data_IF_287907179653
#
_entry.id   IF_287907179653
#
_cell.length_a   1.000
_cell.length_b   1.000
_cell.length_c   1.000
_cell.angle_alpha   90.00
_cell.angle_beta   90.00
_cell.angle_gamma   90.00
#
_symmetry.space_group_name_H-M   'P 1'
#
loop_
_entity.id
_entity.type
_entity.pdbx_description
1 polymer ?
#
# COMPACT_ATOMS: atom_id res chain seq x y z
N UNK A 1 51.03 2.74 23.86
CA UNK A 1 50.05 2.58 22.72
C UNK A 1 49.16 1.99 22.62
N UNK A 2 47.84 2.30 23.05
CA UNK A 2 47.00 1.20 22.93
C UNK A 2 46.21 1.12 21.72
N UNK A 3 46.31 0.48 20.75
CA UNK A 3 45.37 0.32 19.91
C UNK A 3 43.71 0.09 20.41
N UNK A 4 43.30 1.46 20.11
CA UNK A 4 41.83 1.10 20.20
C UNK A 4 41.11 0.56 19.02
N UNK A 5 40.93 -0.46 19.32
CA UNK A 5 39.71 -1.35 18.17
C UNK A 5 38.45 -0.96 18.19
N UNK A 6 38.36 0.02 17.08
CA UNK A 6 36.93 0.92 16.82
C UNK A 6 36.21 -0.74 15.76
N UNK A 7 35.68 -1.88 16.10
CA UNK A 7 34.91 -2.47 15.11
C UNK A 7 33.45 -1.54 14.85
N UNK A 8 33.20 -1.18 14.03
CA UNK A 8 31.83 -0.76 13.32
C UNK A 8 31.05 -1.43 13.84
N UNK A 9 29.66 -1.52 14.60
CA UNK A 9 28.75 -2.24 14.77
C UNK A 9 27.70 -3.00 13.77
N UNK A 10 28.23 -4.57 13.19
CA UNK A 10 27.16 -5.10 12.52
C UNK A 10 25.76 -4.76 12.51
N UNK A 11 25.23 -4.38 11.38
CA UNK A 11 23.93 -4.04 10.92
C UNK A 11 23.14 -4.76 11.85
N UNK A 12 23.09 -6.05 12.15
CA UNK A 12 22.20 -7.01 13.56
C UNK A 12 22.62 -6.42 14.47
N UNK A 13 23.66 -5.55 15.52
CA UNK A 13 23.75 -5.07 16.60
C UNK A 13 22.79 -3.49 16.18
N UNK A 14 22.92 -2.76 15.24
CA UNK A 14 21.97 -1.76 15.30
C UNK A 14 20.54 -1.85 15.33
N UNK A 15 20.05 -2.79 14.16
CA UNK A 15 18.63 -3.56 14.03
C UNK A 15 18.17 -4.13 15.33
N UNK A 16 19.35 -5.02 16.17
CA UNK A 16 18.51 -5.67 17.70
C UNK A 16 18.26 -4.42 18.87
N UNK A 17 19.03 -2.91 18.47
CA UNK A 17 19.10 -1.72 19.29
C UNK A 17 17.80 -1.06 18.80
N UNK A 18 17.52 -0.75 17.44
CA UNK A 18 16.69 -0.30 17.13
C UNK A 18 14.80 -1.19 17.90
N UNK A 19 15.15 -2.41 17.56
CA UNK A 19 13.85 -3.28 17.62
C UNK A 19 13.63 -3.49 19.29
N UNK A 20 14.52 -3.26 19.69
CA UNK A 20 14.51 -3.27 21.06
C UNK A 20 14.26 -1.80 22.06
N UNK A 21 14.67 -0.92 20.98
CA UNK A 21 13.62 0.89 21.54
C UNK A 21 12.46 0.74 20.91
N UNK A 22 12.15 -0.18 20.00
CA UNK A 22 10.69 0.20 19.39
C UNK A 22 9.69 -0.96 20.30
N UNK A 23 10.44 -1.88 20.46
CA UNK A 23 9.41 -3.25 21.42
C UNK A 23 9.57 -2.80 23.11
N UNK A 24 10.23 -1.43 23.37
CA UNK A 24 10.30 -0.89 24.98
C UNK A 24 9.44 0.18 24.89
N UNK A 25 8.90 0.71 23.94
CA UNK A 25 8.22 1.42 23.27
C UNK A 25 6.66 0.99 23.08
N UNK A 26 6.51 0.06 22.22
CA UNK A 26 5.41 -0.86 22.57
C UNK A 26 4.63 -1.66 23.54
N UNK A 27 5.76 -1.57 24.17
CA UNK A 27 5.19 -2.19 25.52
C UNK A 27 4.58 -0.99 26.63
N UNK A 28 5.25 -0.31 26.54
CA UNK A 28 4.76 0.98 27.32
C UNK A 28 3.11 1.71 26.74
N UNK A 29 3.10 1.81 25.48
CA UNK A 29 2.11 2.08 24.92
C UNK A 29 0.76 0.33 24.86
N UNK A 30 1.00 -0.53 24.47
CA UNK A 30 0.37 -1.64 25.42
C UNK A 30 0.03 -2.10 26.23
N UNK A 31 0.50 -1.60 27.71
CA UNK A 31 0.40 -1.31 28.64
C UNK A 31 -0.90 -0.15 28.87
N UNK A 32 -0.49 1.13 28.28
CA UNK A 32 -1.60 2.14 28.28
C UNK A 32 -2.61 1.48 27.78
N UNK A 33 -2.66 1.14 26.74
CA UNK A 33 -4.06 0.44 26.10
C UNK A 33 -4.95 -0.46 26.67
N UNK A 34 -4.02 -1.44 27.90
CA UNK A 34 -4.47 -2.47 28.18
C UNK A 34 -4.97 -2.17 29.46
N UNK A 35 -4.44 -0.99 30.49
CA UNK A 35 -4.89 -0.57 31.65
C UNK A 35 -6.54 0.48 30.67
N UNK A 36 -6.50 0.84 29.88
CA UNK A 36 -7.37 2.05 28.94
C UNK A 36 -9.00 1.33 28.55
N UNK A 37 -8.27 -0.43 27.89
CA UNK A 37 -8.96 -1.58 27.98
C UNK A 37 -9.73 -1.91 29.27
N UNK A 38 -8.93 -2.50 30.73
CA UNK A 38 -9.55 -2.50 31.48
C UNK A 38 -10.25 -1.46 32.07
N UNK A 39 -10.13 -0.40 32.30
CA UNK A 39 -11.14 0.69 32.63
C UNK A 39 -12.53 0.73 31.92
N UNK A 40 -12.50 0.20 30.47
CA UNK A 40 -13.60 0.43 29.79
C UNK A 40 -14.12 -0.95 29.90
N UNK A 41 -13.50 -1.83 29.82
CA UNK A 41 -14.19 -3.07 30.42
C UNK A 41 -14.94 -2.83 31.72
N UNK A 42 -14.24 -2.53 32.86
CA UNK A 42 -14.78 -2.32 34.55
C UNK A 42 -16.17 -1.42 34.28
N UNK A 43 -16.28 -0.27 33.25
CA UNK A 43 -17.09 0.44 32.75
C UNK A 43 -18.32 -0.29 31.94
N UNK A 44 -17.89 -0.92 31.00
CA UNK A 44 -19.23 -1.65 30.21
C UNK A 44 -19.39 -2.90 31.19
N UNK A 45 -18.87 -3.43 32.30
CA UNK A 45 -19.57 -4.45 33.14
C UNK A 45 -20.65 -3.67 33.74
N UNK A 46 -20.84 -2.24 34.33
CA UNK A 46 -22.12 -1.99 34.86
C UNK A 46 -22.96 -1.04 34.10
N UNK A 47 -22.83 -1.26 33.01
CA UNK A 47 -23.72 -0.65 31.80
C UNK A 47 -24.31 -1.63 30.75
N UNK A 48 -24.22 -2.97 31.37
CA UNK A 48 -25.02 -4.25 30.57
C UNK A 48 -26.31 -4.74 31.40
N UNK A 49 -26.81 -3.87 32.56
CA UNK A 49 -28.20 -4.18 33.15
C UNK A 49 -28.90 -3.54 32.58
N UNK A 50 -28.95 -2.30 31.69
CA UNK A 50 -30.77 -2.24 31.08
C UNK A 50 -30.71 -1.52 29.46
N UNK A 51 -30.14 -3.40 28.85
CA UNK A 51 -30.94 -2.86 27.32
C UNK A 51 -32.29 -3.83 27.36
N UNK A 52 -33.50 -3.35 27.57
CA UNK A 52 -34.42 -3.60 27.00
C UNK A 52 -34.31 -4.56 25.80
N UNK A 53 -34.53 -5.77 24.90
CA UNK A 53 -34.97 -5.92 23.90
C UNK A 53 -36.45 -5.96 23.68
N UNK A 54 -36.29 -5.24 22.61
CA UNK A 54 -37.61 -4.31 21.01
C UNK A 54 -38.19 -5.38 20.33
N UNK A 55 -38.18 -7.12 20.51
CA UNK A 55 -38.87 -7.79 19.78
C UNK A 55 -40.16 -7.10 18.84
N UNK A 56 -39.41 -6.27 17.31
CA UNK A 56 -41.37 -6.24 16.22
C UNK A 56 -41.19 -7.19 15.44
N UNK A 57 -41.83 -8.19 15.40
CA UNK A 57 -42.06 -9.08 14.35
C UNK A 57 -43.04 -8.78 12.92
N UNK A 58 -41.70 -9.34 12.05
CA UNK A 58 -42.14 -8.43 10.63
C UNK A 58 -41.27 -8.65 9.63
N UNK A 59 -41.95 -9.32 8.85
CA UNK A 59 -40.80 -9.67 6.92
C UNK A 59 -39.47 -8.79 6.96
N UNK A 60 -38.39 -9.25 6.70
CA UNK A 60 -37.07 -8.32 6.56
C UNK A 60 -36.39 -7.74 7.26
N UNK A 61 -36.12 -7.84 9.04
CA UNK A 61 -35.85 -6.90 9.85
C UNK A 61 -34.25 -6.52 10.46
N UNK A 62 -33.88 -5.41 10.36
CA UNK A 62 -32.65 -5.27 10.30
C UNK A 62 -32.63 -5.25 12.37
N UNK A 63 -32.06 -5.41 12.71
CA UNK A 63 -31.84 -5.22 14.16
C UNK A 63 -30.69 -4.61 14.52
N UNK A 64 -30.49 -2.79 14.52
CA UNK A 64 -29.32 -2.34 14.99
C UNK A 64 -29.36 -2.35 16.50
N UNK A 65 -28.42 -3.29 17.18
CA UNK A 65 -27.85 -3.30 18.49
C UNK A 65 -26.66 -1.91 18.50
N UNK A 66 -27.39 -1.34 19.38
CA UNK A 66 -26.24 -0.08 20.08
C UNK A 66 -25.75 -0.54 21.60
N UNK A 67 -24.58 -1.12 21.50
CA UNK A 67 -23.69 -1.32 22.36
C UNK A 67 -22.66 -0.56 22.13
N UNK A 68 -21.50 0.08 23.54
CA UNK A 68 -20.75 1.14 23.53
C UNK A 68 -19.71 0.25 22.73
N UNK A 69 -19.07 0.76 20.89
CA UNK A 69 -18.21 0.93 20.18
C UNK A 69 -18.37 -0.05 19.31
N UNK A 70 -18.91 -0.99 19.39
CA UNK A 70 -19.62 -1.80 18.22
C UNK A 70 -21.13 -2.13 17.98
N UNK A 71 -20.73 -1.30 16.24
CA UNK A 71 -21.99 -1.24 15.47
C UNK A 71 -21.71 -2.68 15.15
N UNK A 72 -23.08 -3.29 15.22
CA UNK A 72 -23.02 -4.40 14.35
C UNK A 72 -24.71 -4.69 13.78
N UNK A 73 -24.27 -5.02 12.45
CA UNK A 73 -25.69 -5.51 12.31
C UNK A 73 -26.17 -6.71 11.69
N UNK A 74 -27.28 -7.33 12.32
CA UNK A 74 -27.93 -8.43 11.33
C UNK A 74 -28.47 -8.71 10.40
N UNK A 75 -27.94 -9.45 9.36
CA UNK A 75 -28.85 -9.88 8.29
C UNK A 75 -29.09 -11.27 7.88
N UNK A 76 -30.19 -11.87 7.40
CA UNK A 76 -30.89 -13.13 7.53
C UNK A 76 -29.00 -13.17 6.10
N UNK A 77 -28.95 -14.94 6.23
CA UNK A 77 -28.39 -15.49 4.91
C UNK A 77 -28.88 -16.54 4.44
N UNK A 78 -29.02 -16.44 3.01
CA UNK A 78 -29.20 -17.96 2.08
C UNK A 78 -28.68 -19.04 1.81
N UNK A 79 -28.68 -19.93 1.16
CA UNK A 79 -27.83 -21.47 0.91
C UNK A 79 -28.23 -21.27 -0.66
N UNK A 80 -27.35 -20.89 -1.93
CA UNK A 80 -27.30 -21.40 -3.00
C UNK A 80 -26.06 -22.23 -3.00
N UNK A 81 -26.50 -23.59 -4.36
CA UNK A 81 -24.85 -24.31 -4.32
C UNK A 81 -23.95 -25.10 -3.12
N UNK A 82 -24.82 -24.96 -2.23
CA UNK A 82 -23.89 -24.72 -0.76
C UNK A 82 -22.73 -23.76 -0.09
N UNK A 83 -23.45 -22.69 -0.58
CA UNK A 83 -22.81 -21.50 -0.32
C UNK A 83 -23.56 -20.41 0.30
N UNK A 84 -23.18 -19.77 1.37
CA UNK A 84 -23.90 -18.82 2.14
C UNK A 84 -23.61 -17.61 1.29
N UNK A 85 -24.66 -16.85 0.99
CA UNK A 85 -24.88 -15.27 0.26
C UNK A 85 -25.49 -15.07 1.34
N UNK A 86 -25.12 -13.15 1.50
CA UNK A 86 -25.23 -12.39 2.23
C UNK A 86 -25.83 -10.96 1.42
N UNK A 87 -27.05 -10.35 1.15
CA UNK A 87 -27.39 -9.33 0.86
C UNK A 87 -25.79 -7.91 1.22
N UNK A 88 -25.77 -7.89 -0.05
CA UNK A 88 -24.34 -6.73 0.03
C UNK A 88 -25.33 -5.23 0.13
N UNK A 89 -25.97 -5.30 -0.39
CA UNK A 89 -27.26 -4.00 -0.17
C UNK A 89 -27.72 -3.63 1.43
N UNK A 90 -27.40 -4.66 2.23
CA UNK A 90 -27.44 -4.45 4.03
C UNK A 90 -26.18 -3.74 4.38
N UNK A 91 -24.82 -4.61 3.88
CA UNK A 91 -23.86 -4.46 3.69
C UNK A 91 -23.26 -2.80 4.03
N UNK A 92 -23.74 -2.09 2.73
CA UNK A 92 -23.63 -1.15 1.95
C UNK A 92 -24.05 -0.03 2.83
N UNK A 93 -25.62 -0.22 3.41
CA UNK A 93 -26.28 0.97 3.95
C UNK A 93 -24.95 0.85 5.63
N UNK A 94 -25.22 -0.69 6.14
CA UNK A 94 -24.62 -0.40 7.36
C UNK A 94 -23.15 0.03 7.47
N UNK A 95 -22.10 -0.02 6.54
CA UNK A 95 -21.00 0.51 6.29
C UNK A 95 -20.81 1.79 5.71
N UNK A 96 -21.69 2.03 4.96
CA UNK A 96 -21.70 3.86 4.24
C UNK A 96 -21.28 3.63 3.28
N UNK A 97 -21.26 2.44 2.09
CA UNK A 97 -20.59 2.15 0.66
C UNK A 97 -21.87 3.18 -0.09
N UNK A 98 -21.53 3.94 -1.08
CA UNK A 98 -22.04 3.85 -2.12
C UNK A 98 -22.96 2.71 -3.06
N UNK A 99 -24.18 3.38 -3.74
CA UNK A 99 -24.54 2.48 -4.46
C UNK A 99 -24.33 2.57 -5.87
N UNK A 100 -24.93 2.30 -6.82
CA UNK A 100 -24.87 2.45 -8.18
C UNK A 100 -25.64 1.47 -9.16
N UNK A 101 -26.86 1.25 -9.58
CA UNK A 101 -27.45 0.01 -10.14
C UNK A 101 -27.69 0.22 -11.36
N UNK A 102 -27.04 -0.15 -12.23
CA UNK A 102 -27.00 -0.19 -13.99
C UNK A 102 -28.06 -1.99 -14.23
N UNK A 103 -29.35 -1.60 -15.08
CA UNK A 103 -29.77 -2.91 -15.76
C UNK A 103 -29.68 -4.08 -14.44
N UNK A 104 -28.27 -4.77 -15.02
CA UNK A 104 -28.80 -6.89 -14.14
C UNK A 104 -27.62 -6.13 -13.01
N UNK A 105 -26.68 -5.04 -13.15
CA UNK A 105 -25.23 -4.60 -12.61
C UNK A 105 -25.28 -3.65 -11.42
N UNK A 106 -24.79 -4.32 -10.22
CA UNK A 106 -24.83 -3.26 -9.00
C UNK A 106 -23.35 -3.13 -8.52
N UNK A 107 -22.67 -2.13 -8.79
CA UNK A 107 -21.95 -1.28 -7.84
C UNK A 107 -21.47 -0.75 -6.61
N UNK A 108 -20.84 -1.35 -5.72
CA UNK A 108 -20.52 -0.77 -4.42
C UNK A 108 -19.41 -0.20 -4.45
N UNK A 109 -19.04 0.99 -3.75
CA UNK A 109 -17.93 2.16 -3.30
C UNK A 109 -17.90 2.71 -2.40
N UNK A 110 -16.69 3.12 -1.74
CA UNK A 110 -16.15 3.50 -0.59
C UNK A 110 -14.36 4.12 -0.64
N UNK A 111 -14.23 5.10 -0.05
CA UNK A 111 -13.12 5.24 -0.26
C UNK A 111 -11.93 5.16 -1.97
N UNK A 112 -12.49 5.34 -2.88
CA UNK A 112 -11.95 5.17 -4.26
C UNK A 112 -12.01 3.63 -4.61
N UNK A 113 -12.16 2.71 -3.50
CA UNK A 113 -12.13 1.11 -3.82
C UNK A 113 -14.15 1.22 -4.90
N UNK A 114 -14.28 -0.19 -5.47
CA UNK A 114 -15.33 -0.48 -5.35
C UNK A 114 -15.16 -1.46 -6.06
N UNK A 115 -16.23 -2.52 -6.07
CA UNK A 115 -16.79 -3.79 -6.55
C UNK A 115 -18.00 -3.94 -6.91
N UNK A 116 -18.09 -4.14 -8.24
CA UNK A 116 -19.07 -5.43 -8.97
C UNK A 116 -19.59 -6.12 -9.36
N UNK A 117 -20.81 -6.50 -9.15
CA UNK A 117 -21.47 -7.56 -9.45
C UNK A 117 -22.45 -7.69 -10.39
N UNK A 118 -22.41 -8.74 -11.10
CA UNK A 118 -23.43 -8.92 -12.46
C UNK A 118 -24.58 -9.86 -12.32
N UNK A 119 -26.07 -9.91 -12.14
CA UNK A 119 -26.70 -10.63 -11.99
C UNK A 119 -26.26 -11.85 -12.55
N UNK A 120 -26.27 -13.24 -12.13
CA UNK A 120 -25.87 -14.73 -12.60
C UNK A 120 -24.49 -14.85 -13.01
N UNK A 121 -23.46 -14.06 -12.51
CA UNK A 121 -22.18 -14.04 -13.12
C UNK A 121 -21.96 -14.51 -11.79
N UNK A 122 -20.39 -15.47 -12.18
CA UNK A 122 -19.76 -15.79 -11.27
C UNK A 122 -18.35 -14.98 -10.86
N UNK A 123 -18.00 -13.87 -11.38
CA UNK A 123 -17.28 -13.15 -11.51
C UNK A 123 -17.96 -11.43 -11.10
N UNK A 124 -16.78 -11.22 -9.79
CA UNK A 124 -16.98 -9.79 -9.62
C UNK A 124 -15.62 -9.01 -9.87
N UNK A 125 -16.12 -7.50 -9.95
CA UNK A 125 -14.41 -6.94 -10.47
C UNK A 125 -14.81 -5.98 -9.54
N UNK A 126 -13.48 -5.96 -9.14
CA UNK A 126 -12.96 -5.15 -7.71
C UNK A 126 -12.05 -4.06 -8.23
N UNK A 127 -11.51 -3.39 -8.43
CA UNK A 127 -11.63 -2.08 -8.44
C UNK A 127 -10.50 -2.20 -10.27
N UNK A 128 -10.99 -2.79 -10.82
CA UNK A 128 -10.94 -3.28 -12.23
C UNK A 128 -10.19 -4.86 -12.46
N UNK A 129 -10.15 -5.05 -11.28
CA UNK A 129 -9.57 -7.17 -11.56
C UNK A 129 -10.73 -7.65 -11.13
N UNK A 130 -10.52 -8.82 -12.24
CA UNK A 130 -11.34 -9.81 -11.79
C UNK A 130 -11.64 -11.36 -10.83
N UNK A 131 -12.13 -11.30 -10.19
CA UNK A 131 -11.96 -12.06 -8.88
C UNK A 131 -13.41 -13.17 -9.06
N UNK A 132 -13.05 -14.37 -9.23
CA UNK A 132 -13.70 -15.69 -9.44
C UNK A 132 -14.48 -16.16 -8.01
N UNK A 133 -15.95 -15.86 -8.20
CA UNK A 133 -16.78 -16.33 -6.89
C UNK A 133 -17.12 -17.62 -6.93
N UNK A 134 -17.28 -18.60 -5.42
CA UNK A 134 -17.73 -19.54 -5.55
C UNK A 134 -18.86 -20.20 -6.20
N UNK A 135 -19.99 -19.22 -5.89
CA UNK A 135 -21.13 -19.30 -6.69
C UNK A 135 -21.63 -17.65 -7.46
N UNK A 136 -22.75 -18.03 -7.89
CA UNK A 136 -23.40 -16.77 -8.69
C UNK A 136 -24.17 -15.58 -7.72
N UNK A 137 -23.64 -14.52 -8.50
CA UNK A 137 -24.35 -13.74 -7.41
C UNK A 137 -26.08 -13.34 -8.17
N UNK A 138 -26.48 -13.09 -7.25
CA UNK A 138 -28.28 -12.82 -7.27
C UNK A 138 -28.70 -11.35 -7.24
N UNK A 139 -29.42 -10.77 -8.61
CA UNK A 139 -29.14 -9.57 -7.92
C UNK A 139 -31.03 -9.38 -8.79
N UNK A 140 -31.92 -9.53 -7.80
CA UNK A 140 -33.56 -9.70 -7.71
C UNK A 140 -33.86 -8.97 -6.75
N UNK A 141 -35.19 -8.03 -6.80
CA UNK A 141 -36.08 -7.29 -6.20
C UNK A 141 -35.80 -6.55 -5.29
N UNK A 142 -34.41 -6.05 -5.05
CA UNK A 142 -34.22 -4.58 -4.51
C UNK A 142 -32.98 -5.46 -3.62
N UNK A 143 -32.63 -6.56 -3.90
CA UNK A 143 -31.29 -7.61 -3.15
C UNK A 143 -30.04 -7.64 -4.15
N UNK A 144 -29.23 -7.87 -3.47
CA UNK A 144 -27.35 -8.21 -3.99
C UNK A 144 -27.05 -9.41 -3.47
N UNK A 145 -27.64 -10.64 -3.77
CA UNK A 145 -26.77 -11.77 -3.17
C UNK A 145 -26.19 -12.08 -3.13
N UNK A 146 -24.51 -11.95 -2.81
CA UNK A 146 -23.50 -12.59 -2.82
C UNK A 146 -22.60 -13.23 -2.01
N UNK A 147 -22.11 -14.09 -2.64
CA UNK A 147 -20.92 -15.20 -1.59
C UNK A 147 -20.58 -14.58 -0.22
N UNK A 148 -20.83 -14.66 0.95
CA UNK A 148 -20.33 -13.82 2.14
C UNK A 148 -18.63 -14.35 2.23
N UNK A 149 -18.48 -15.58 1.98
CA UNK A 149 -16.77 -15.61 1.92
C UNK A 149 -16.33 -14.54 1.01
N UNK A 150 -16.84 -14.36 -0.03
CA UNK A 150 -16.05 -12.97 -1.29
C UNK A 150 -16.03 -12.00 -0.71
N UNK A 151 -17.44 -11.92 0.12
CA UNK A 151 -17.15 -10.28 1.09
C UNK A 151 -16.19 -10.29 2.38
N UNK A 152 -16.07 -11.30 2.86
CA UNK A 152 -15.20 -11.39 4.14
C UNK A 152 -13.69 -10.97 3.40
N UNK A 153 -13.42 -11.56 2.10
CA UNK A 153 -12.30 -11.52 1.35
C UNK A 153 -12.25 -10.33 0.75
N UNK A 154 -12.57 -9.23 0.37
CA UNK A 154 -12.38 -8.54 0.23
C UNK A 154 -13.01 -7.08 0.69
N UNK A 155 -13.87 -7.22 1.46
CA UNK A 155 -14.43 -5.96 2.60
C UNK A 155 -12.89 -5.70 3.95
N UNK A 156 -12.02 -4.66 3.40
CA UNK A 156 -11.41 -4.54 5.00
C UNK A 156 -11.75 -3.73 5.88
N UNK A 157 -12.03 -4.00 7.06
CA UNK A 157 -12.50 -3.04 8.37
C UNK A 157 -13.77 -3.62 9.02
N UNK A 158 -14.28 -4.68 8.25
CA UNK A 158 -15.12 -5.64 8.86
C UNK A 158 -14.69 -7.01 9.56
N UNK A 159 -15.89 -7.26 10.26
CA UNK A 159 -15.50 -9.17 10.70
C UNK A 159 -16.97 -9.66 10.34
N UNK A 160 -17.18 -10.64 9.85
CA UNK A 160 -18.59 -11.44 9.58
C UNK A 160 -18.52 -12.83 10.43
N UNK A 161 -19.32 -12.45 11.80
CA UNK A 161 -19.68 -14.00 12.55
C UNK A 161 -20.81 -14.23 11.63
N UNK A 162 -21.19 -15.68 11.58
CA UNK A 162 -22.17 -16.15 11.12
C UNK A 162 -22.62 -17.48 11.50
N UNK A 163 -23.72 -17.76 11.32
CA UNK A 163 -24.14 -19.33 11.20
C UNK A 163 -25.33 -19.32 10.51
N UNK A 164 -25.93 -20.85 10.19
CA UNK A 164 -26.79 -21.55 9.56
C UNK A 164 -27.91 -20.92 8.79
N UNK A 165 -28.13 -19.48 9.66
CA UNK A 165 -29.44 -18.62 9.40
C UNK A 165 -29.17 -17.41 9.25
N UNK A 166 -28.26 -16.35 9.84
CA UNK A 166 -27.74 -15.41 10.05
C UNK A 166 -26.53 -14.76 10.34
N UNK A 167 -25.83 -14.16 9.70
CA UNK A 167 -24.54 -13.13 10.14
C UNK A 167 -24.64 -12.01 10.81
N UNK A 168 -23.97 -11.77 11.39
CA UNK A 168 -23.52 -10.73 12.09
C UNK A 168 -22.33 -10.24 11.27
N UNK A 169 -22.59 -8.40 11.10
CA UNK A 169 -21.49 -7.27 10.75
C UNK A 169 -20.91 -6.73 11.89
N UNK A 170 -19.40 -7.21 11.79
CA UNK A 170 -19.09 -5.96 12.95
C UNK A 170 -18.25 -5.10 12.03
N UNK A 171 -17.86 -3.36 12.49
CA UNK A 171 -17.01 -2.89 11.46
C UNK A 171 -15.64 -3.05 12.88
N UNK A 172 -14.54 -3.31 12.01
CA UNK A 172 -13.56 -3.85 13.08
C UNK A 172 -12.48 -2.18 12.62
N UNK A 173 -12.33 -1.54 11.91
CA UNK A 173 -12.05 -0.32 11.53
C UNK A 173 -12.57 0.96 11.41
N UNK A 174 -11.81 2.15 11.51
CA UNK A 174 -12.43 3.31 10.60
C UNK A 174 -12.79 3.47 9.61
N UNK A 175 -11.53 3.32 8.70
CA UNK A 175 -11.87 3.21 7.39
C UNK A 175 -11.89 1.85 6.75
N UNK A 176 -12.77 2.60 5.92
CA UNK A 176 -13.12 1.04 4.93
C UNK A 176 -12.72 1.11 3.70
N UNK A 177 -11.98 -0.22 3.42
CA UNK A 177 -11.92 -0.96 1.60
C UNK A 177 -12.48 -1.79 0.89
N UNK A 178 -12.15 -2.03 -0.36
CA UNK A 178 -12.55 -2.57 -1.21
C UNK A 178 -11.56 -2.96 -1.57
N UNK A 179 -10.98 -4.10 -1.41
CA UNK A 179 -9.42 -4.95 -1.50
C UNK A 179 -9.65 -6.27 -1.75
N UNK A 180 -9.06 -6.79 -3.16
CA UNK A 180 -8.60 -8.31 -3.54
C UNK A 180 -7.35 -8.32 -3.32
N UNK A 181 -6.71 -8.79 -2.17
CA UNK A 181 -5.49 -9.19 -1.21
C UNK A 181 -4.79 -10.59 -2.50
N UNK A 182 -5.83 -11.55 -3.09
CA UNK A 182 -5.43 -12.42 -3.84
C UNK A 182 -5.70 -12.48 -5.33
N UNK A 183 -5.61 -11.18 -5.63
CA UNK A 183 -5.84 -10.75 -6.99
C UNK A 183 -4.85 -11.46 -8.01
N UNK A 184 -5.83 -11.79 -8.83
CA UNK A 184 -4.82 -12.77 -10.30
C UNK A 184 -4.31 -12.22 -10.78
N UNK A 185 -2.84 -11.94 -10.87
CA UNK A 185 -2.37 -10.70 -11.53
C UNK A 185 -1.57 -11.63 -13.18
N UNK A 186 -2.03 -11.09 -14.17
CA UNK A 186 -1.70 -11.61 -15.21
C UNK A 186 -0.01 -10.54 -15.56
N UNK A 187 0.95 -11.43 -16.35
CA UNK A 187 2.10 -11.25 -17.07
C UNK A 187 2.44 -11.63 -18.27
N UNK A 188 3.00 -10.43 -19.02
CA UNK A 188 2.99 -10.86 -20.31
C UNK A 188 4.35 -12.32 -20.74
N UNK A 189 5.07 -12.45 -19.56
CA UNK A 189 6.20 -13.38 -19.77
C UNK A 189 6.31 -14.18 -18.70
N UNK A 190 7.39 -14.96 -19.11
CA UNK A 190 6.76 -16.67 -17.78
C UNK A 190 7.88 -15.37 -16.32
N UNK A 191 7.52 -15.01 -15.54
CA UNK A 191 7.87 -14.15 -14.37
C UNK A 191 8.49 -15.26 -12.92
N UNK A 192 7.91 -16.86 -13.29
CA UNK A 192 7.91 -17.86 -12.55
C UNK A 192 9.11 -17.92 -11.37
N UNK A 193 10.50 -17.52 -12.09
CA UNK A 193 11.78 -16.96 -11.16
C UNK A 193 12.05 -16.18 -10.84
N UNK A 194 11.22 -14.70 -11.03
CA UNK A 194 11.23 -13.84 -10.35
C UNK A 194 9.79 -13.02 -9.35
N UNK A 195 9.13 -14.69 -8.71
CA UNK A 195 8.18 -14.54 -7.78
C UNK A 195 8.44 -14.17 -6.50
N UNK A 196 9.60 -15.01 -5.98
CA UNK A 196 9.73 -14.94 -4.61
C UNK A 196 10.38 -13.68 -4.27
N UNK A 197 11.06 -12.95 -5.12
CA UNK A 197 11.59 -11.57 -4.84
C UNK A 197 10.50 -10.33 -5.40
N UNK A 198 9.47 -10.58 -5.88
CA UNK A 198 8.35 -9.94 -5.75
C UNK A 198 7.59 -9.91 -4.76
N UNK A 199 7.21 -10.80 -4.61
CA UNK A 199 6.66 -11.49 -2.99
C UNK A 199 7.60 -11.02 -1.70
N UNK A 200 8.41 -10.73 -1.62
CA UNK A 200 9.64 -10.22 -0.82
C UNK A 200 8.78 -9.67 0.21
N UNK A 201 8.61 -10.45 1.74
CA UNK A 201 8.18 -9.70 2.80
C UNK A 201 9.33 -9.72 3.98
N UNK A 202 10.68 -9.11 3.52
CA UNK A 202 11.49 -8.89 4.30
C UNK A 202 11.39 -7.46 4.91
N UNK A 203 11.19 -7.15 6.46
CA UNK A 203 11.05 -6.19 7.14
C UNK A 203 11.84 -5.01 6.52
N UNK A 204 12.80 -5.05 6.02
CA UNK A 204 13.41 -3.75 5.52
C UNK A 204 13.11 -3.50 4.01
N UNK A 205 12.29 -3.97 3.14
CA UNK A 205 11.76 -3.61 2.44
C UNK A 205 10.48 -2.31 2.64
N UNK A 206 9.94 -3.02 3.81
CA UNK A 206 8.96 -1.69 4.52
C UNK A 206 9.44 -0.71 4.82
N UNK A 207 10.98 -0.28 5.15
CA UNK A 207 11.63 1.08 6.01
C UNK A 207 10.80 1.98 5.60
N UNK A 208 10.41 3.58 6.08
CA UNK A 208 9.51 4.48 5.40
C UNK A 208 10.96 5.09 5.95
N UNK A 209 11.02 5.52 4.60
CA UNK A 209 12.21 7.06 4.73
C UNK A 209 11.32 8.21 4.37
N UNK A 210 11.66 9.46 5.15
CA UNK A 210 10.61 10.52 4.77
C UNK A 210 10.94 11.67 5.44
N UNK A 211 10.95 12.59 5.30
CA UNK A 211 11.23 13.58 6.19
C UNK A 211 11.46 13.66 7.65
N UNK A 212 10.51 12.85 8.06
CA UNK A 212 10.56 12.76 9.65
C UNK A 212 11.32 11.33 10.19
N UNK A 213 11.40 10.81 9.17
CA UNK A 213 11.85 8.90 9.58
C UNK A 213 13.70 8.92 8.60
N UNK A 214 14.37 9.15 9.62
CA UNK A 214 16.05 9.29 9.32
C UNK A 214 16.39 7.85 8.82
N UNK A 215 17.61 7.91 7.96
CA UNK A 215 17.96 6.25 8.19
C UNK A 215 19.55 6.77 8.42
N UNK A 216 20.29 6.11 9.58
CA UNK A 216 21.65 5.95 10.28
C UNK A 216 22.66 6.67 8.85
N UNK A 217 23.43 7.95 9.09
CA UNK A 217 24.35 8.07 8.34
C UNK A 217 25.27 6.97 8.12
N UNK A 218 25.74 6.20 8.46
CA UNK A 218 26.82 4.85 8.64
C UNK A 218 25.88 3.60 7.63
N UNK A 219 24.31 3.67 7.57
CA UNK A 219 24.34 3.02 6.42
C UNK A 219 24.01 2.51 5.41
N UNK A 220 24.83 1.22 4.98
CA UNK A 220 25.32 0.81 3.62
C UNK A 220 23.79 -0.40 2.96
N UNK A 221 23.48 -0.78 2.14
CA UNK A 221 23.07 -1.95 2.05
C UNK A 221 23.77 -3.08 1.78
N UNK A 222 24.03 -4.19 2.45
CA UNK A 222 24.92 -5.13 2.32
C UNK A 222 24.55 -5.98 0.80
N UNK A 223 23.66 -6.15 0.12
CA UNK A 223 23.05 -7.33 -1.25
C UNK A 223 23.15 -6.17 -2.36
N UNK A 224 23.87 -5.06 -2.57
CA UNK A 224 23.60 -4.38 -4.03
C UNK A 224 24.40 -4.93 -5.19
N UNK A 225 23.52 -4.94 -5.97
CA UNK A 225 23.96 -5.73 -7.23
C UNK A 225 23.95 -4.45 -8.19
N UNK A 226 24.33 -4.33 -9.61
CA UNK A 226 24.67 -3.71 -10.30
C UNK A 226 23.41 -4.08 -11.14
N UNK A 227 22.58 -3.16 -11.58
CA UNK A 227 21.56 -2.63 -13.03
C UNK A 227 22.09 -3.00 -14.13
N UNK A 228 21.45 -4.16 -14.82
CA UNK A 228 22.27 -4.63 -16.10
C UNK A 228 22.23 -3.16 -17.18
N UNK A 229 23.13 -2.99 -17.50
CA UNK A 229 23.41 -1.67 -18.73
C UNK A 229 22.52 -2.24 -19.70
N UNK A 230 21.48 -3.04 -19.89
CA UNK A 230 20.16 -2.97 -21.07
C UNK A 230 18.80 -2.24 -20.21
N UNK A 231 19.06 -1.97 -19.07
CA UNK A 231 18.23 -1.52 -18.42
C UNK A 231 18.57 -0.15 -17.66
N UNK A 232 19.64 0.30 -17.70
CA UNK A 232 20.35 1.25 -17.05
C UNK A 232 21.43 2.18 -17.98
N UNK A 233 21.84 3.62 -17.72
CA UNK A 233 22.31 4.85 -17.93
C UNK A 233 23.45 3.78 -18.00
N UNK A 234 24.41 4.17 -19.46
CA UNK A 234 25.33 3.20 -19.69
C UNK A 234 26.94 4.06 -19.55
N UNK A 235 26.82 5.18 -19.20
CA UNK A 235 27.81 6.32 -18.89
C UNK A 235 28.59 5.67 -17.27
N UNK A 236 27.59 5.01 -16.32
CA UNK A 236 27.68 4.91 -14.83
C UNK A 236 27.09 3.64 -14.15
N UNK A 237 27.70 2.83 -13.93
CA UNK A 237 27.31 1.28 -12.98
C UNK A 237 26.33 2.09 -11.99
N UNK A 238 25.40 1.80 -11.77
CA UNK A 238 24.45 2.04 -10.52
C UNK A 238 24.04 0.91 -10.42
N UNK A 239 23.30 0.77 -8.82
CA UNK A 239 23.46 -0.22 -8.57
C UNK A 239 21.59 -0.66 -7.87
N UNK A 240 21.25 -1.81 -7.27
CA UNK A 240 19.93 -2.19 -6.61
C UNK A 240 20.27 -3.18 -5.49
N UNK A 241 19.42 -3.23 -4.55
CA UNK A 241 19.41 -4.10 -3.86
C UNK A 241 18.82 -5.70 -4.78
N UNK A 242 19.49 -6.44 -4.59
CA UNK A 242 19.24 -7.57 -5.22
C UNK A 242 17.92 -8.40 -5.64
N UNK A 243 17.16 -8.24 -4.46
CA UNK A 243 15.57 -8.43 -4.18
C UNK A 243 14.75 -7.83 -5.17
N UNK A 244 14.95 -5.98 -5.39
CA UNK A 244 14.42 -5.19 -5.76
C UNK A 244 15.04 -5.16 -7.32
N UNK A 245 15.83 -5.50 -7.24
CA UNK A 245 16.72 -6.09 -9.16
C UNK A 245 15.84 -7.25 -10.02
N UNK A 246 15.53 -8.19 -8.94
CA UNK A 246 15.24 -8.95 -9.58
C UNK A 246 13.39 -8.89 -10.20
N UNK A 247 13.22 -7.91 -8.97
CA UNK A 247 11.69 -7.67 -9.20
C UNK A 247 11.34 -6.99 -10.55
N UNK A 248 12.66 -5.65 -10.89
CA UNK A 248 12.80 -4.63 -12.17
C UNK A 248 12.97 -5.36 -12.96
N UNK A 249 13.66 -6.39 -13.01
CA UNK A 249 14.07 -7.55 -14.45
C UNK A 249 12.90 -7.63 -15.25
N UNK A 250 12.08 -8.52 -13.81
CA UNK A 250 11.10 -9.11 -14.35
C UNK A 250 9.57 -7.67 -15.09
N UNK A 251 9.93 -6.81 -14.53
CA UNK A 251 9.48 -5.52 -15.17
C UNK A 251 9.24 -4.75 -16.40
N UNK A 252 10.88 -4.83 -16.39
CA UNK A 252 11.51 -4.65 -17.35
C UNK A 252 11.41 -5.55 -18.84
N UNK A 253 11.07 -6.86 -19.00
CA UNK A 253 11.00 -8.25 -19.49
C UNK A 253 9.41 -7.65 -19.72
N UNK A 254 8.48 -7.34 -18.83
CA UNK A 254 7.35 -7.57 -19.59
C UNK A 254 6.79 -6.20 -20.32
N UNK A 255 8.01 -4.71 -19.80
CA UNK A 255 7.47 -3.66 -20.79
C UNK A 255 8.11 -3.83 -22.11
N UNK A 256 9.13 -4.82 -22.62
CA UNK A 256 9.72 -4.89 -23.70
C UNK A 256 8.84 -6.13 -24.27
N UNK A 257 8.19 -6.70 -23.86
CA UNK A 257 7.10 -7.45 -24.69
C UNK A 257 5.87 -6.85 -25.03
N UNK A 258 5.62 -5.47 -24.28
CA UNK A 258 3.89 -4.45 -24.74
C UNK A 258 4.71 -3.62 -25.51
N UNK A 259 5.95 -3.44 -25.73
CA UNK A 259 6.64 -2.46 -26.68
C UNK A 259 7.51 -1.07 -26.43
N UNK A 260 7.55 -1.15 -24.97
CA UNK A 260 7.93 -0.13 -24.16
C UNK A 260 9.30 -0.12 -24.56
N UNK A 261 10.54 -0.33 -25.07
CA UNK A 261 12.00 -0.07 -25.39
C UNK A 261 12.76 0.90 -25.21
N UNK A 262 12.52 2.15 -24.58
CA UNK A 262 13.28 3.33 -24.44
C UNK A 262 13.56 3.85 -23.50
N UNK A 263 12.83 3.16 -22.33
CA UNK A 263 12.99 3.14 -20.85
C UNK A 263 14.04 2.46 -20.46
N UNK A 264 14.48 3.41 -19.63
CA UNK A 264 15.84 2.98 -18.61
C UNK A 264 16.00 3.91 -17.29
N UNK A 265 16.68 3.05 -16.38
CA UNK A 265 16.91 3.42 -15.07
C UNK A 265 18.47 4.67 -15.30
N UNK A 266 18.08 5.89 -14.46
CA UNK A 266 18.81 7.02 -14.31
C UNK A 266 19.68 6.80 -13.41
N UNK A 267 18.96 6.77 -12.44
CA UNK A 267 19.40 6.87 -11.23
C UNK A 267 18.64 5.66 -10.17
N UNK A 268 19.78 5.36 -8.92
CA UNK A 268 19.34 4.28 -7.90
C UNK A 268 19.74 4.40 -6.91
N UNK A 269 20.56 3.31 -6.19
CA UNK A 269 21.31 3.29 -5.36
C UNK A 269 22.35 4.68 -5.14
N UNK A 270 22.10 5.35 -3.83
CA UNK A 270 22.99 6.44 -3.92
C UNK A 270 23.54 6.51 -2.72
N UNK A 271 25.06 6.62 -1.87
CA UNK A 271 25.81 6.70 -0.82
C UNK A 271 25.16 7.97 0.09
N UNK A 272 25.31 8.10 1.26
CA UNK A 272 25.41 9.25 2.27
C UNK A 272 26.13 10.51 1.41
N UNK A 273 27.23 10.31 1.22
CA UNK A 273 28.13 11.42 1.10
C UNK A 273 27.86 11.99 -0.46
N UNK A 274 27.42 10.80 -1.50
CA UNK A 274 26.82 11.30 -3.31
C UNK A 274 25.27 12.14 -3.02
N UNK A 275 24.69 11.28 -2.10
CA UNK A 275 23.11 12.64 -1.79
C UNK A 275 24.18 13.66 -1.29
N UNK A 276 24.71 13.87 -0.35
CA UNK A 276 24.99 15.03 0.10
C UNK A 276 25.51 16.20 -0.66
N UNK A 277 26.21 15.75 -1.59
CA UNK A 277 26.87 16.30 -2.61
C UNK A 277 25.99 16.84 -3.37
N UNK A 278 25.32 16.16 -3.86
CA UNK A 278 23.59 16.39 -4.51
C UNK A 278 22.84 17.65 -4.05
N UNK A 279 22.65 17.33 -2.81
CA UNK A 279 22.15 18.59 -1.80
C UNK A 279 22.71 19.61 -1.62
N UNK A 280 23.76 19.99 -1.60
CA UNK A 280 24.56 20.64 -1.80
C UNK A 280 24.72 21.63 -3.42
N UNK A 281 25.05 21.02 -3.99
CA UNK A 281 24.64 21.42 -5.72
C UNK A 281 23.82 21.77 -5.52
N UNK A 282 22.22 21.04 -5.16
CA UNK A 282 20.56 22.15 -5.28
C UNK A 282 20.72 23.00 -4.98
N UNK A 283 21.25 23.32 -3.61
CA UNK A 283 21.32 24.27 -2.61
C UNK A 283 22.10 25.63 -2.95
N UNK A 284 23.29 25.19 -3.80
CA UNK A 284 23.84 26.35 -4.52
C UNK A 284 23.55 26.76 -5.92
N UNK A 285 22.78 26.08 -6.74
CA UNK A 285 21.79 26.69 -7.63
C UNK A 285 21.00 27.16 -7.75
N UNK A 286 19.87 27.18 -6.19
CA UNK A 286 19.13 27.85 -5.54
C UNK A 286 19.92 29.37 -5.34
N UNK A 287 20.93 29.76 -4.75
CA UNK A 287 21.51 30.63 -4.16
C UNK A 287 21.71 31.04 -5.52
N UNK A 288 22.52 30.77 -6.30
CA UNK A 288 22.70 31.20 -7.74
C UNK A 288 21.23 32.53 -8.20
N UNK A 289 20.31 31.58 -7.73
CA UNK A 289 19.40 32.29 -8.03
C UNK A 289 18.44 33.63 -7.52
N UNK A 290 19.26 33.74 -6.27
CA UNK A 290 18.95 35.01 -5.27
C UNK A 290 18.80 34.52 -4.31
N UNK A 291 18.27 33.34 -3.49
CA UNK A 291 18.08 32.87 -2.91
C UNK A 291 19.24 33.11 -1.80
N UNK A 292 18.73 33.30 -0.11
CA UNK A 292 19.43 33.09 1.13
C UNK A 292 19.82 31.31 0.88
N UNK A 293 20.89 31.37 1.58
CA UNK A 293 21.39 29.80 1.76
C UNK A 293 20.20 28.95 2.42
N UNK A 294 19.46 29.81 3.64
CA UNK A 294 18.64 29.09 4.14
C UNK A 294 17.10 28.62 3.41
N UNK A 295 16.58 29.72 2.53
CA UNK A 295 15.11 29.72 1.52
C UNK A 295 16.16 28.62 0.90
N UNK A 296 17.62 28.31 0.47
CA UNK A 296 17.62 27.49 -0.45
C UNK A 296 17.57 26.19 -0.07
N UNK A 297 18.08 25.74 0.90
CA UNK A 297 18.04 24.89 1.52
C UNK A 297 16.46 23.97 1.87
N UNK A 298 15.64 24.73 2.19
CA UNK A 298 14.15 24.75 2.20
C UNK A 298 13.54 24.83 1.25
N UNK A 299 13.91 25.14 -0.06
CA UNK A 299 13.58 25.40 -1.63
C UNK A 299 14.30 23.45 -1.94
N UNK A 300 15.37 23.29 -1.64
CA UNK A 300 15.82 22.31 -2.53
C UNK A 300 15.31 21.23 -1.65
N UNK A 301 15.09 21.17 -0.35
CA UNK A 301 14.45 20.26 0.37
C UNK A 301 12.91 19.66 -0.26
N UNK A 302 12.60 20.37 -1.49
CA UNK A 302 10.81 20.16 -1.87
C UNK A 302 11.65 18.95 -2.60
N UNK A 303 12.27 18.91 -3.49
CA UNK A 303 12.49 18.14 -4.51
C UNK A 303 13.74 17.34 -4.82
N UNK A 304 14.55 17.41 -3.47
CA UNK A 304 15.70 16.65 -2.78
C UNK A 304 15.69 16.13 -1.75
N UNK A 305 15.84 14.99 -1.78
CA UNK A 305 16.09 14.60 -0.52
C UNK A 305 17.39 15.09 0.55
N UNK A 306 17.57 15.45 1.84
CA UNK A 306 18.83 15.51 2.83
C UNK A 306 19.45 13.88 2.77
N UNK A 307 20.48 13.52 3.14
CA UNK A 307 21.09 12.51 3.11
C UNK A 307 20.34 11.59 3.91
N UNK A 308 20.54 11.74 4.84
CA UNK A 308 19.48 10.59 5.39
C UNK A 308 18.38 10.44 5.75
N UNK A 309 17.47 11.38 4.65
CA UNK A 309 16.07 10.92 4.32
C UNK A 309 15.99 11.18 3.04
N UNK A 310 16.81 10.34 2.33
CA UNK A 310 17.01 10.08 0.39
C UNK A 310 16.63 8.26 0.66
N UNK A 311 15.52 7.84 0.24
CA UNK A 311 14.98 6.53 -0.43
C UNK A 311 15.75 5.77 -0.92
N UNK A 312 16.70 6.44 -2.20
CA UNK A 312 18.04 5.97 -2.71
C UNK A 312 19.12 5.47 -1.70
N UNK A 313 19.25 6.00 -0.89
CA UNK A 313 19.86 5.34 0.33
C UNK A 313 20.01 3.80 0.60
N UNK A 314 18.68 3.53 0.28
CA UNK A 314 17.80 2.18 0.75
C UNK A 314 18.65 0.96 -0.48
N UNK A 315 18.66 1.20 -1.55
CA UNK A 315 18.91 0.75 -2.77
C UNK A 315 17.56 0.04 -2.83
N UNK A 316 16.35 0.66 -2.58
CA UNK A 316 14.99 0.36 -3.14
C UNK A 316 14.26 0.74 -3.98
N UNK A 317 15.14 2.51 -4.50
CA UNK A 317 14.40 3.46 -4.99
C UNK A 317 15.11 3.09 -6.53
N UNK A 318 14.15 3.51 -7.78
CA UNK A 318 14.57 3.63 -9.23
C UNK A 318 14.15 4.79 -9.80
N UNK A 319 14.91 5.77 -10.68
CA UNK A 319 14.63 6.87 -11.26
C UNK A 319 14.24 6.73 -12.75
N UNK A 320 13.70 6.53 -13.06
CA UNK A 320 12.96 5.37 -14.72
C UNK A 320 13.41 7.13 -15.53
N UNK A 321 13.74 6.95 -16.90
CA UNK A 321 13.55 8.39 -17.87
C UNK A 321 13.71 7.15 -19.09
N UNK A 322 13.60 8.04 -20.23
CA UNK A 322 13.31 7.14 -21.62
C UNK A 322 14.35 7.71 -22.79
N UNK A 323 15.06 7.32 -23.71
CA UNK A 323 15.71 7.78 -24.80
C UNK A 323 14.70 8.81 -25.64
N UNK A 324 13.87 9.07 -25.33
CA UNK A 324 12.87 9.91 -26.28
C UNK A 324 12.77 11.31 -25.77
N UNK A 325 13.46 11.54 -24.18
CA UNK A 325 13.22 12.58 -23.50
C UNK A 325 14.50 12.89 -23.16
N UNK A 326 15.54 12.53 -23.91
CA UNK A 326 17.39 12.58 -23.70
C UNK A 326 17.51 12.44 -22.29
N UNK A 327 17.50 11.11 -21.54
CA UNK A 327 17.17 11.16 -19.84
C UNK A 327 17.07 11.84 -19.11
N UNK A 328 16.06 12.87 -19.54
CA UNK A 328 15.90 14.05 -18.29
C UNK A 328 15.05 13.09 -17.11
N UNK A 329 14.97 13.74 -15.99
CA UNK A 329 14.56 13.08 -14.96
C UNK A 329 13.83 14.18 -14.35
N UNK A 330 12.33 14.51 -14.49
CA UNK A 330 11.75 15.86 -14.92
C UNK A 330 10.28 15.58 -15.03
N UNK A 331 9.37 16.64 -14.88
CA UNK A 331 7.90 16.33 -15.53
C UNK A 331 7.94 15.94 -16.01
N UNK A 332 8.53 15.79 -17.79
CA UNK A 332 8.24 15.24 -19.15
C UNK A 332 8.41 13.90 -18.83
N UNK A 333 8.52 13.09 -18.13
CA UNK A 333 8.83 12.09 -18.18
C UNK A 333 7.40 11.57 -18.07
N UNK A 334 6.61 11.95 -17.70
CA UNK A 334 4.92 12.05 -17.41
C UNK A 334 4.15 12.01 -18.73
N UNK A 335 5.03 12.51 -19.95
CA UNK A 335 3.89 12.36 -21.07
C UNK A 335 4.74 11.23 -22.07
N UNK A 336 5.32 10.33 -21.44
CA UNK A 336 5.78 9.50 -22.25
C UNK A 336 5.05 7.98 -21.97
N UNK A 337 5.07 7.09 -22.82
CA UNK A 337 4.61 5.61 -23.12
C UNK A 337 5.10 4.75 -22.03
N UNK A 338 6.32 4.91 -21.45
CA UNK A 338 6.61 4.25 -20.24
C UNK A 338 6.10 4.90 -19.05
N UNK A 339 5.69 5.86 -18.97
CA UNK A 339 5.36 6.50 -17.69
C UNK A 339 3.63 5.56 -17.52
N UNK A 340 2.73 6.24 -18.47
CA UNK A 340 1.67 5.25 -18.76
C UNK A 340 1.64 3.90 -18.51
N UNK A 341 2.78 2.95 -18.69
CA UNK A 341 2.42 2.00 -18.23
C UNK A 341 2.99 1.80 -17.45
N UNK A 342 3.96 2.27 -16.77
CA UNK A 342 4.45 2.20 -15.11
C UNK A 342 3.02 2.30 -14.24
N UNK A 343 2.62 3.37 -14.65
CA UNK A 343 1.46 3.69 -13.61
C UNK A 343 0.20 2.35 -13.11
N UNK A 344 0.03 2.20 -14.94
CA UNK A 344 -0.38 0.61 -14.75
C UNK A 344 -0.23 -0.30 -14.23
N UNK A 345 1.13 -1.01 -14.41
CA UNK A 345 1.29 -2.27 -14.34
C UNK A 345 2.66 -2.14 -13.23
N UNK A 346 3.42 -1.22 -12.97
CA UNK A 346 4.43 -1.38 -11.57
C UNK A 346 4.11 -1.76 -10.45
N UNK A 347 3.11 -1.85 -9.83
CA UNK A 347 2.30 -2.38 -8.68
C UNK A 347 2.44 -3.90 -9.23
N UNK A 348 2.28 -4.35 -9.74
CA UNK A 348 2.35 -6.05 -10.15
C UNK A 348 3.69 -6.66 -10.22
N UNK A 349 4.91 -5.61 -9.75
CA UNK A 349 6.19 -6.34 -10.14
C UNK A 349 6.70 -5.74 -8.54
N UNK A 350 5.64 -5.00 -7.61
CA UNK A 350 5.91 -4.45 -6.01
C UNK A 350 6.61 -2.98 -6.11
N UNK A 351 6.80 -2.20 -6.93
CA UNK A 351 6.80 -1.10 -7.50
C UNK A 351 6.06 0.25 -7.34
N UNK A 352 6.02 0.96 -6.67
CA UNK A 352 4.87 2.26 -6.50
C UNK A 352 5.42 3.16 -7.08
N UNK A 353 4.55 4.19 -7.93
CA UNK A 353 5.34 5.50 -7.86
C UNK A 353 5.19 6.54 -6.39
N UNK A 354 6.07 6.60 -5.99
CA UNK A 354 6.53 7.20 -4.38
C UNK A 354 5.92 8.34 -4.28
N UNK A 355 5.83 9.14 -4.99
CA UNK A 355 5.79 10.90 -4.57
C UNK A 355 4.33 11.25 -5.78
N UNK A 356 2.75 10.80 -5.59
CA UNK A 356 1.81 10.93 -6.13
C UNK A 356 1.80 11.93 -6.91
N UNK A 357 0.88 12.53 -7.60
CA UNK A 357 0.20 13.62 -7.48
C UNK A 357 -1.06 13.83 -6.19
N UNK A 358 -1.36 15.37 -5.81
CA UNK A 358 -2.10 15.69 -4.62
C UNK A 358 -1.64 14.83 -3.76
N UNK A 359 -0.61 14.81 -3.11
CA UNK A 359 0.32 13.71 -1.97
C UNK A 359 1.16 14.43 -1.64
N UNK A 360 1.81 15.16 -1.66
CA UNK A 360 2.84 16.34 -1.45
C UNK A 360 2.88 16.84 0.19
N UNK A 361 1.82 17.10 0.61
CA UNK A 361 1.35 17.49 1.85
C UNK A 361 1.58 15.95 2.79
N UNK A 362 1.31 14.86 2.71
CA UNK A 362 1.61 13.87 3.19
C UNK A 362 2.42 13.27 2.68
N UNK A 363 3.70 13.40 2.06
CA UNK A 363 4.50 12.73 1.45
C UNK A 363 5.79 13.87 1.72
N UNK A 364 5.42 14.89 2.38
CA UNK A 364 6.64 16.05 2.17
C UNK A 364 7.54 16.59 0.96
N UNK A 365 7.17 16.09 -0.26
CA UNK A 365 8.18 15.89 -1.21
C UNK A 365 6.85 16.03 -2.64
N UNK A 366 7.63 17.14 -3.62
CA UNK A 366 6.62 17.41 -4.68
C UNK A 366 6.11 16.26 -5.52
N UNK A 367 5.44 16.00 -6.61
CA UNK A 367 5.18 15.26 -7.16
C UNK A 367 6.57 14.95 -8.31
N UNK A 368 6.33 13.58 -8.71
CA UNK A 368 7.75 13.43 -9.44
C UNK A 368 7.77 11.75 -9.74
N UNK A 369 6.75 12.07 -10.98
CA UNK A 369 6.71 11.40 -12.38
C UNK A 369 7.61 10.11 -12.46
N UNK A 370 8.78 10.30 -12.24
CA UNK A 370 9.97 9.37 -12.34
C UNK A 370 10.49 8.26 -11.21
N UNK A 371 10.17 8.82 -10.29
CA UNK A 371 10.34 8.12 -8.59
C UNK A 371 9.83 7.21 -8.57
N UNK A 372 10.13 5.80 -8.52
CA UNK A 372 9.82 4.74 -8.16
C UNK A 372 10.51 3.97 -6.70
N UNK A 373 9.46 2.95 -6.10
CA UNK A 373 10.14 2.89 -4.52
C UNK A 373 9.46 0.90 -4.91
N UNK A 374 10.28 0.15 -4.37
CA UNK A 374 9.92 -1.37 -3.88
C UNK A 374 9.39 -1.06 -3.08
N UNK A 375 8.21 -1.76 -2.57
CA UNK A 375 7.27 -2.08 -1.64
C UNK A 375 7.51 -3.54 -1.07
N UNK A 376 7.21 -4.24 -2.48
CA UNK A 376 6.74 -6.04 -2.37
C UNK A 376 5.27 -5.90 -3.09
N UNK A 377 4.63 -6.71 -3.65
CA UNK A 377 3.41 -7.17 -4.29
C UNK A 377 2.43 -6.78 -3.72
N UNK A 378 2.53 -7.21 -2.17
CA UNK A 378 1.03 -6.77 -1.48
C UNK A 378 0.70 -5.50 -0.59
N UNK A 379 1.71 -4.87 -0.85
CA UNK A 379 2.03 -3.43 -0.18
C UNK A 379 1.56 -2.52 -1.44
N UNK A 380 1.85 -3.18 -2.96
CA UNK A 380 1.92 -2.09 -3.87
C UNK A 380 0.84 -2.40 -4.65
N UNK A 381 -0.25 -3.49 -4.83
CA UNK A 381 -1.29 -3.84 -4.67
C UNK A 381 -2.38 -3.55 -4.19
N UNK A 382 -2.16 -3.25 -2.89
CA UNK A 382 -3.21 -2.47 -1.96
C UNK A 382 -2.97 -0.99 -2.39
N UNK A 383 -1.33 -0.30 -2.63
CA UNK A 383 -1.37 1.21 -2.43
C UNK A 383 -2.36 1.20 -3.86
N UNK A 384 -2.06 0.55 -5.28
CA UNK A 384 -2.58 0.22 -6.41
C UNK A 384 -4.01 0.20 -6.28
N UNK A 385 -5.06 -0.41 -5.72
CA UNK A 385 -6.43 -0.51 -5.47
C UNK A 385 -7.23 0.39 -4.40
N UNK A 386 -6.35 1.62 -3.75
CA UNK A 386 -6.75 2.05 -3.00
C UNK A 386 -6.27 3.52 -2.93
N UNK A 387 -5.42 3.75 -3.86
CA UNK A 387 -4.83 5.38 -4.31
C UNK A 387 -4.21 5.50 -3.31
N UNK A 388 -4.17 5.04 -2.44
CA UNK A 388 -3.06 5.48 -0.78
C UNK A 388 -1.42 5.70 -1.14
N UNK A 389 -0.87 6.81 -0.94
CA UNK A 389 0.76 7.13 -0.88
C UNK A 389 1.28 6.41 0.36
N UNK A 390 2.62 5.65 0.86
CA UNK A 390 3.05 5.25 1.56
C UNK A 390 2.95 5.16 2.58
N UNK A 391 3.08 6.18 3.39
CA UNK A 391 2.50 6.97 4.26
C UNK A 391 1.04 6.54 4.49
N UNK A 392 -0.18 7.37 4.23
CA UNK A 392 -1.41 6.92 4.72
C UNK A 392 -2.04 5.06 4.16
N UNK A 393 -0.57 4.36 3.57
CA UNK A 393 -0.57 2.86 4.08
C UNK A 393 -0.15 2.22 5.09
N UNK A 394 0.67 3.06 5.60
CA UNK A 394 0.91 2.43 6.55
C UNK A 394 0.70 3.00 7.83
N UNK A 395 0.38 3.93 8.04
CA UNK A 395 -0.88 4.27 8.94
C UNK A 395 -2.33 3.64 9.12
N UNK A 396 -2.61 3.11 7.60
CA UNK A 396 -4.06 2.26 8.13
C UNK A 396 -3.60 0.92 7.93
N UNK A 397 -2.82 0.62 7.39
CA UNK A 397 -2.58 -0.97 7.55
C UNK A 397 -1.35 -1.43 8.26
N UNK A 398 -0.49 -0.44 8.49
CA UNK A 398 0.63 -0.69 9.68
C UNK A 398 1.95 -1.38 9.42
N UNK A 399 3.15 -1.34 9.57
CA UNK A 399 4.50 -1.85 9.19
C UNK A 399 4.02 -3.33 9.44
N UNK A 400 3.99 -4.04 8.21
CA UNK A 400 4.52 -5.54 9.18
C UNK A 400 5.91 -5.94 9.70
#
# INVERSE_FOLDING_TARGET
>A
MEQRNNKRPTFDKIRKKFYKQVAENDKNEKKKLIISALVVLLLASILLFSASLVETSGKGKYVYLYGNYEQSIRTDVCFVDGNQLIDMNALANYCGFEKEDENTVSTFSVNNTYVTFENNSKIATINGIKKEMPTKAQIKNGYCLVPMSTVSDIVFGIEIQHNDKSANVIKTAQNMYIIDKDAKIEYLTDISSYLEYINSSDEYVFTLLNKQNPIDEEFEPDDLVAIPSAFSRKDKTIYLQSTAMMALEAMFNDMVADGITDAYIQSSYRSHSYQAMLFNMYIEDEMANGLSREEAEIKANKYSARPEYSEHRTGLAVDFTTKSIGGAVDDIFETTEAFTWLKANSWKYGFVLRYPEDKESTTGYMYESWHYRFVGLEVASIMYQTGLCYEEYLAIFGAK
#
